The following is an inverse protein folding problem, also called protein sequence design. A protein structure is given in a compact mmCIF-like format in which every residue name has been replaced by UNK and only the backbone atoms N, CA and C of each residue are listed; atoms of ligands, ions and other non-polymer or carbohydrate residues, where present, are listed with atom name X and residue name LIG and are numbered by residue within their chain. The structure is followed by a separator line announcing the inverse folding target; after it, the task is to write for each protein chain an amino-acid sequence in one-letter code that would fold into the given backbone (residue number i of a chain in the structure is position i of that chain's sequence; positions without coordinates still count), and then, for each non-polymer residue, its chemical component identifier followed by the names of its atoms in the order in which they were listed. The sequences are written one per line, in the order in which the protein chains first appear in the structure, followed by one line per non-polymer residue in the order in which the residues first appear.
data_IF_964477645055
#
_entry.id   IF_964477645055
#
_cell.length_a   1.000
_cell.length_b   1.000
_cell.length_c   1.000
_cell.angle_alpha   90.00
_cell.angle_beta   90.00
_cell.angle_gamma   90.00
#
_symmetry.space_group_name_H-M   'P 1'
#
loop_
_entity.id
_entity.type
_entity.pdbx_description
1 polymer ?
#
# COMPACT_ATOMS: atom_id res chain seq x y z
N UNK A 1 -9.42 -3.34 -62.26
CA UNK A 1 -9.35 -3.87 -61.09
C UNK A 1 -8.22 -3.38 -60.89
N UNK A 2 -6.91 -3.34 -61.60
CA UNK A 2 -5.67 -3.00 -61.31
C UNK A 2 -5.58 -1.57 -60.36
N UNK A 3 -6.64 -1.10 -60.31
CA UNK A 3 -6.43 0.57 -59.11
C UNK A 3 -6.29 -0.49 -57.45
N UNK A 4 -7.16 -1.00 -57.48
CA UNK A 4 -7.35 -1.25 -55.48
C UNK A 4 -6.21 -2.34 -55.49
N UNK A 5 -5.48 -3.25 -56.32
CA UNK A 5 -4.72 -4.22 -56.33
C UNK A 5 -3.31 -3.49 -56.25
N UNK A 6 -2.77 -2.07 -56.44
CA UNK A 6 -1.91 -2.10 -55.98
C UNK A 6 -1.94 -0.55 -55.22
N UNK A 7 -2.89 -0.11 -54.79
CA UNK A 7 -3.46 0.03 -53.32
C UNK A 7 -2.84 -1.00 -51.97
N UNK A 8 -3.93 -2.08 -52.17
CA UNK A 8 -2.98 -3.33 -51.13
C UNK A 8 -1.85 -3.45 -51.39
N UNK A 9 -1.31 -4.02 -51.94
CA UNK A 9 0.38 -4.30 -52.16
C UNK A 9 1.23 -2.98 -51.69
N UNK A 10 0.76 -1.65 -51.62
CA UNK A 10 1.27 -0.75 -51.15
C UNK A 10 1.37 -0.59 -49.82
N UNK A 11 -0.15 -0.96 -49.11
CA UNK A 11 -0.76 -0.72 -47.73
C UNK A 11 0.24 -2.05 -47.08
N UNK A 12 0.15 -3.02 -47.47
CA UNK A 12 1.12 -4.20 -47.18
C UNK A 12 2.49 -4.38 -47.14
N UNK A 13 3.18 -3.73 -48.40
CA UNK A 13 5.00 -3.36 -47.93
C UNK A 13 4.52 -1.98 -46.93
N UNK A 14 4.01 -1.20 -46.84
CA UNK A 14 3.91 -0.58 -45.33
C UNK A 14 4.07 -0.73 -44.38
N UNK A 15 3.19 -1.83 -44.46
CA UNK A 15 2.50 -3.00 -42.94
C UNK A 15 4.02 -3.29 -42.36
N UNK A 16 4.64 -4.18 -43.38
CA UNK A 16 5.33 -4.60 -43.49
C UNK A 16 6.67 -4.39 -43.28
N UNK A 17 6.84 -3.15 -43.70
CA UNK A 17 8.35 -2.59 -43.00
C UNK A 17 8.49 -1.57 -41.92
N UNK A 18 7.34 -1.34 -41.38
CA UNK A 18 7.03 -0.84 -40.24
C UNK A 18 6.94 -2.18 -38.91
N UNK A 19 6.74 -3.23 -39.43
CA UNK A 19 6.76 -4.21 -38.60
C UNK A 19 8.67 -4.90 -37.90
N UNK A 20 9.23 -4.95 -39.19
CA UNK A 20 10.26 -5.16 -39.37
C UNK A 20 11.35 -3.93 -38.66
N UNK A 21 11.04 -3.19 -38.42
CA UNK A 21 11.67 -2.43 -37.64
C UNK A 21 11.27 -2.09 -36.29
N UNK A 22 10.41 -3.14 -35.72
CA UNK A 22 9.87 -3.16 -34.47
C UNK A 22 10.84 -4.69 -33.78
N UNK A 23 11.10 -5.07 -34.17
CA UNK A 23 11.64 -6.73 -34.22
C UNK A 23 13.45 -6.35 -33.92
N UNK A 24 13.93 -5.69 -34.64
CA UNK A 24 15.16 -5.08 -34.19
C UNK A 24 15.82 -4.54 -33.00
N UNK A 25 14.29 -3.97 -32.30
CA UNK A 25 14.49 -2.88 -31.16
C UNK A 25 14.39 -3.73 -29.77
N UNK A 26 13.96 -5.30 -29.79
CA UNK A 26 13.50 -6.12 -29.05
C UNK A 26 14.62 -6.58 -28.30
N UNK A 27 15.87 -7.11 -29.59
CA UNK A 27 16.72 -8.47 -29.57
C UNK A 27 18.36 -7.45 -28.62
N UNK A 28 18.05 -6.22 -28.51
CA UNK A 28 19.75 -5.56 -27.83
C UNK A 28 19.21 -5.06 -26.64
N UNK A 29 18.72 -5.70 -25.27
CA UNK A 29 18.93 -5.14 -24.53
C UNK A 29 19.79 -6.48 -23.99
N UNK A 30 21.34 -6.36 -24.12
CA UNK A 30 21.56 -7.16 -23.38
C UNK A 30 22.00 -6.34 -21.97
N UNK A 31 22.01 -6.90 -20.91
CA UNK A 31 22.69 -6.45 -19.68
C UNK A 31 24.04 -5.92 -19.66
N UNK A 32 24.50 -4.92 -20.10
CA UNK A 32 25.73 -4.23 -19.63
C UNK A 32 26.41 -5.08 -18.45
N UNK A 33 27.71 -5.87 -18.82
CA UNK A 33 28.67 -6.65 -17.78
C UNK A 33 28.18 -5.06 -16.43
N UNK A 34 28.31 -5.11 -15.50
CA UNK A 34 28.60 -4.56 -14.30
C UNK A 34 29.82 -4.27 -14.08
N UNK A 35 30.08 -3.13 -13.92
CA UNK A 35 31.34 -2.34 -13.51
C UNK A 35 32.15 -2.79 -12.70
N UNK A 36 33.19 -3.35 -12.76
CA UNK A 36 34.10 -4.34 -12.06
C UNK A 36 33.87 -3.51 -10.58
N UNK A 37 33.42 -4.15 -9.70
CA UNK A 37 33.44 -4.69 -8.60
C UNK A 37 34.82 -3.84 -7.88
N UNK A 38 35.08 -3.42 -7.54
CA UNK A 38 36.13 -2.73 -6.77
C UNK A 38 35.80 -3.73 -5.21
N UNK A 39 37.12 -5.02 -5.75
CA UNK A 39 37.27 -5.40 -4.10
C UNK A 39 36.64 -4.26 -2.81
N UNK A 40 36.04 -4.67 -2.11
CA UNK A 40 36.14 -4.28 -0.51
C UNK A 40 37.17 -4.48 -0.03
N UNK A 41 38.18 -3.11 -0.06
CA UNK A 41 39.60 -3.29 0.86
C UNK A 41 38.99 -3.48 1.73
N UNK A 42 39.63 -4.96 2.33
CA UNK A 42 39.81 -5.60 3.74
C UNK A 42 39.91 -4.08 4.64
N UNK A 43 38.82 -3.30 5.71
CA UNK A 43 39.00 -2.27 6.46
C UNK A 43 39.81 -2.73 7.22
N UNK A 44 41.05 -1.44 7.38
CA UNK A 44 41.82 -2.06 8.67
C UNK A 44 41.33 -1.90 10.03
N UNK A 45 42.03 -2.72 10.77
CA UNK A 45 41.29 -3.23 11.87
C UNK A 45 40.63 -1.81 12.80
N UNK A 46 39.68 -1.76 12.66
CA UNK A 46 38.89 -0.86 13.40
C UNK A 46 39.61 -0.96 14.53
N UNK A 47 40.40 -0.23 15.33
CA UNK A 47 40.74 -0.09 16.86
C UNK A 47 39.35 0.32 17.51
N UNK A 48 38.96 -0.35 18.57
CA UNK A 48 37.70 -0.31 19.07
C UNK A 48 38.02 0.54 20.30
N UNK A 49 37.09 1.77 19.91
CA UNK A 49 36.96 3.24 20.91
C UNK A 49 36.56 2.29 22.35
N UNK A 50 37.65 2.39 23.27
CA UNK A 50 37.45 2.17 24.84
C UNK A 50 36.57 3.39 24.96
N UNK A 51 35.43 2.48 25.26
CA UNK A 51 34.52 3.69 25.80
C UNK A 51 34.94 4.10 27.29
N UNK A 52 35.56 5.00 27.76
CA UNK A 52 35.79 5.01 29.41
C UNK A 52 34.62 4.65 30.07
N UNK A 53 35.08 3.47 31.57
CA UNK A 53 34.10 3.09 31.94
C UNK A 53 33.03 3.88 32.84
N UNK A 54 31.54 3.80 32.68
CA UNK A 54 30.44 4.74 32.45
C UNK A 54 30.53 5.34 34.09
N UNK A 55 30.13 6.44 34.62
CA UNK A 55 30.20 6.68 36.16
C UNK A 55 29.41 6.14 36.80
N UNK A 56 30.04 5.98 38.20
CA UNK A 56 29.69 4.97 39.09
C UNK A 56 28.23 5.70 39.57
N UNK A 57 27.09 4.80 40.34
CA UNK A 57 26.03 5.67 40.61
C UNK A 57 26.46 5.22 42.02
N UNK A 58 25.30 6.61 42.19
CA UNK A 58 24.83 7.62 43.57
C UNK A 58 24.12 8.09 43.75
N UNK A 59 23.54 8.68 44.81
CA UNK A 59 22.10 8.99 44.56
C UNK A 59 20.79 10.07 44.63
N UNK A 60 19.38 9.50 44.34
CA UNK A 60 18.65 10.32 44.03
C UNK A 60 18.49 11.72 44.89
N UNK A 61 17.95 12.94 44.08
CA UNK A 61 17.22 13.50 44.42
C UNK A 61 15.69 13.83 43.69
N UNK A 62 14.74 14.00 44.69
CA UNK A 62 13.58 13.62 44.23
C UNK A 62 13.15 14.44 43.27
N UNK A 63 12.69 14.21 42.23
CA UNK A 63 11.88 15.34 41.21
C UNK A 63 10.81 15.91 41.76
N UNK A 64 10.04 17.12 41.37
CA UNK A 64 9.00 17.62 42.21
C UNK A 64 8.25 17.00 40.82
N UNK A 65 6.63 16.04 41.33
CA UNK A 65 5.84 15.80 40.39
C UNK A 65 4.70 16.87 39.70
N UNK A 66 5.57 16.45 38.51
CA UNK A 66 4.34 16.83 37.13
C UNK A 66 3.29 16.32 37.24
N UNK A 67 2.42 16.61 37.65
CA UNK A 67 1.27 16.09 37.70
C UNK A 67 0.58 15.76 36.47
N UNK A 68 0.62 15.32 35.47
CA UNK A 68 0.71 14.11 34.24
C UNK A 68 -0.78 14.99 34.32
N UNK A 69 -1.72 15.34 33.20
CA UNK A 69 -3.47 15.57 33.11
C UNK A 69 -3.48 14.05 33.07
N UNK A 70 -4.60 13.27 33.82
CA UNK A 70 -5.03 12.10 33.06
C UNK A 70 -5.38 11.71 31.13
N UNK A 71 -5.13 10.57 31.21
CA UNK A 71 -5.36 10.73 29.39
C UNK A 71 -7.20 11.05 29.51
N UNK A 72 -7.87 11.97 28.79
CA UNK A 72 -9.08 11.87 28.55
C UNK A 72 -10.21 10.43 28.39
N UNK A 73 -10.41 10.14 29.70
CA UNK A 73 -10.90 8.71 29.87
C UNK A 73 -11.96 9.08 28.89
N UNK A 74 -12.17 7.69 28.47
CA UNK A 74 -13.58 7.35 27.08
C UNK A 74 -14.97 7.25 27.74
N UNK A 75 -15.94 7.64 28.02
CA UNK A 75 -16.75 8.12 28.45
C UNK A 75 -17.20 6.80 28.53
N UNK A 76 -17.08 6.35 29.92
CA UNK A 76 -17.83 5.17 30.55
C UNK A 76 -19.80 4.98 30.21
N UNK A 77 -19.80 4.22 28.88
CA UNK A 77 -21.17 4.00 28.24
C UNK A 77 -21.85 2.64 29.08
N UNK A 78 -22.55 3.32 30.52
CA UNK A 78 -23.60 2.33 31.26
C UNK A 78 -23.94 1.08 30.22
N UNK A 79 -23.73 0.04 30.43
CA UNK A 79 -24.95 -1.09 30.24
C UNK A 79 -26.77 -0.44 29.91
N UNK A 80 -27.16 -0.93 28.42
CA UNK A 80 -27.97 -0.38 27.64
C UNK A 80 -29.20 -1.25 28.44
N UNK A 81 -29.57 -0.10 29.31
CA UNK A 81 -31.13 -0.97 30.19
C UNK A 81 -31.83 -1.79 28.67
N UNK A 82 -32.50 -2.68 29.00
CA UNK A 82 -33.38 -3.54 28.06
C UNK A 82 -34.19 -2.34 27.75
N UNK A 83 -34.09 -2.00 26.27
CA UNK A 83 -35.36 -1.10 26.11
C UNK A 83 -36.58 -2.24 25.53
N UNK A 84 -38.25 -1.98 26.13
CA UNK A 84 -39.23 -2.21 25.13
C UNK A 84 -38.65 -2.63 23.90
N UNK A 85 -39.07 -4.03 23.37
CA UNK A 85 -39.26 -4.24 22.15
C UNK A 85 -39.91 -3.99 21.05
N UNK A 86 -39.84 -3.08 20.08
CA UNK A 86 -40.45 -2.20 19.71
C UNK A 86 -40.54 -3.33 18.58
N UNK A 87 -41.93 -3.50 17.68
CA UNK A 87 -42.21 -4.12 16.73
C UNK A 87 -41.55 -4.25 15.90
N UNK A 88 -41.09 -5.49 15.19
CA UNK A 88 -39.89 -5.88 13.70
C UNK A 88 -40.94 -5.07 12.83
N UNK A 89 -40.73 -3.80 12.83
CA UNK A 89 -40.78 -2.96 11.20
C UNK A 89 -39.36 -3.75 10.41
N UNK A 90 -40.27 -4.88 9.52
CA UNK A 90 -39.51 -4.98 8.20
C UNK A 90 -39.17 -4.15 7.95
N UNK A 91 -37.93 -3.24 7.33
CA UNK A 91 -37.16 -2.47 6.33
C UNK A 91 -37.56 -3.13 5.46
N UNK A 92 -37.67 -1.89 4.80
CA UNK A 92 -38.24 -2.20 3.38
C UNK A 92 -37.17 -3.24 2.15
N UNK A 93 -37.84 -3.62 1.48
CA UNK A 93 -36.51 -4.64 0.45
C UNK A 93 -35.41 -3.71 0.00
N UNK A 94 -33.97 -3.58 0.39
CA UNK A 94 -33.06 -3.04 0.24
C UNK A 94 -33.01 -2.99 -1.21
N UNK A 95 -33.28 -1.70 -2.14
CA UNK A 95 -33.01 -1.98 -3.31
C UNK A 95 -31.72 -2.87 -3.60
N UNK A 96 -30.95 -3.66 -5.10
CA UNK A 96 -29.87 -4.57 -4.76
C UNK A 96 -28.44 -3.24 -4.51
N UNK A 97 -27.63 -3.37 -3.65
CA UNK A 97 -26.57 -2.82 -3.37
C UNK A 97 -25.50 -2.59 -4.74
N UNK A 98 -25.44 -1.51 -5.23
CA UNK A 98 -24.58 -1.54 -6.38
C UNK A 98 -23.03 -2.41 -5.98
N UNK A 99 -22.83 -3.52 -6.89
CA UNK A 99 -21.67 -4.06 -6.71
C UNK A 99 -20.78 -3.40 -6.32
N UNK A 100 -19.65 -4.19 -5.28
CA UNK A 100 -18.40 -3.95 -4.75
C UNK A 100 -17.42 -3.72 -6.26
N UNK A 101 -16.48 -2.73 -6.63
CA UNK A 101 -15.55 -3.05 -7.55
C UNK A 101 -14.95 -3.89 -7.52
N UNK A 102 -14.92 -4.46 -7.98
CA UNK A 102 -14.35 -6.11 -8.41
C UNK A 102 -12.98 -5.95 -8.79
N UNK A 103 -11.45 -5.93 -8.05
CA UNK A 103 -9.93 -5.46 -8.23
C UNK A 103 -9.90 -7.08 -9.08
N UNK A 104 -9.65 -7.39 -10.12
CA UNK A 104 -8.67 -7.96 -11.35
C UNK A 104 -7.58 -8.09 -10.93
N UNK A 105 -7.08 -6.86 -11.25
CA UNK A 105 -5.88 -5.92 -11.78
C UNK A 105 -4.84 -5.11 -10.99
N UNK A 106 -3.84 -4.76 -10.85
CA UNK A 106 -2.80 -4.14 -10.55
C UNK A 106 -3.70 -2.63 -10.61
N UNK A 107 -4.00 -2.09 -12.24
CA UNK A 107 -4.59 -1.30 -12.59
C UNK A 107 -5.61 -0.30 -11.91
N UNK A 108 -7.03 -1.54 -11.61
CA UNK A 108 -8.09 -1.14 -10.98
C UNK A 108 -8.42 -1.13 -9.25
N UNK A 109 -6.42 -0.87 -8.81
CA UNK A 109 -6.21 -1.05 -7.29
C UNK A 109 -5.68 0.58 -7.70
N UNK A 110 -6.04 1.50 -8.38
CA UNK A 110 -4.98 2.85 -8.65
C UNK A 110 -6.07 3.54 -8.40
N UNK A 111 -7.15 4.17 -8.97
CA UNK A 111 -8.35 4.59 -8.78
C UNK A 111 -8.75 4.83 -6.92
N UNK A 112 -8.62 2.99 -6.64
CA UNK A 112 -9.73 2.68 -5.44
C UNK A 112 -8.73 3.42 -4.17
N UNK A 113 -7.70 3.55 -4.74
CA UNK A 113 -6.48 3.86 -3.68
C UNK A 113 -6.30 5.09 -3.58
N UNK A 114 -6.66 5.64 -4.80
CA UNK A 114 -6.52 7.50 -4.69
C UNK A 114 -7.34 7.79 -3.67
N UNK A 115 -8.62 7.69 -3.93
CA UNK A 115 -9.77 7.84 -3.39
C UNK A 115 -9.55 7.17 -1.72
N UNK A 116 -8.52 6.38 -1.82
CA UNK A 116 -8.90 5.60 0.17
C UNK A 116 -7.97 6.54 0.99
N UNK A 117 -6.38 7.18 0.22
CA UNK A 117 -5.69 7.94 0.62
C UNK A 117 -5.69 9.64 0.29
N UNK A 118 -7.11 10.03 -0.09
CA UNK A 118 -7.02 11.24 -0.88
C UNK A 118 -7.01 12.38 0.64
N UNK A 119 -7.43 11.70 1.91
CA UNK A 119 -7.32 12.56 3.27
C UNK A 119 -6.09 11.98 4.32
N UNK A 120 -5.49 11.09 3.53
CA UNK A 120 -4.07 10.65 4.24
C UNK A 120 -2.96 11.74 4.18
N UNK A 121 -2.63 12.08 5.43
CA UNK A 121 -1.48 12.92 5.38
C UNK A 121 -0.47 12.69 4.70
N UNK A 122 -0.04 11.71 4.44
CA UNK A 122 1.32 11.19 3.99
C UNK A 122 0.69 10.42 3.04
N UNK A 123 0.14 11.00 2.02
CA UNK A 123 -0.71 10.53 0.41
C UNK A 123 0.34 9.54 -0.04
N UNK A 124 1.50 9.68 -0.46
CA UNK A 124 2.70 8.94 -1.29
C UNK A 124 2.70 7.72 -0.73
N UNK A 125 2.94 7.55 0.61
CA UNK A 125 3.35 6.41 1.54
C UNK A 125 1.69 5.62 1.73
N UNK A 126 0.51 6.29 2.06
CA UNK A 126 -0.51 5.51 1.72
C UNK A 126 -0.56 4.55 0.73
N UNK A 127 -0.56 5.60 -0.48
CA UNK A 127 -0.85 4.88 -1.64
C UNK A 127 0.20 3.73 -2.03
N UNK A 128 1.44 3.91 -1.65
CA UNK A 128 2.20 2.81 -1.94
C UNK A 128 1.92 1.44 -0.94
N UNK A 129 1.20 1.55 0.22
CA UNK A 129 0.68 0.30 0.97
C UNK A 129 -0.18 0.12 0.23
N UNK A 130 -1.55 0.63 0.20
CA UNK A 130 -2.59 0.48 -0.48
C UNK A 130 -2.36 -0.52 -1.85
N UNK A 131 -2.01 0.08 -2.76
CA UNK A 131 -1.59 -1.05 -3.89
C UNK A 131 -1.44 -2.14 -3.56
N UNK A 132 0.28 -2.36 -2.98
CA UNK A 132 0.59 -3.34 -1.96
C UNK A 132 -0.54 -4.19 -1.59
N UNK A 133 -1.37 -3.77 -0.95
CA UNK A 133 -2.37 -4.79 0.12
C UNK A 133 -3.39 -5.13 -0.76
N UNK A 134 -3.95 -4.06 -1.83
CA UNK A 134 -5.00 -4.25 -3.17
C UNK A 134 -4.59 -5.81 -3.91
N UNK A 135 -2.85 -5.51 -4.42
CA UNK A 135 -2.87 -6.39 -5.05
C UNK A 135 -2.65 -7.83 -4.59
N UNK A 136 -2.57 -7.94 -3.64
CA UNK A 136 -2.43 -9.18 -2.86
C UNK A 136 -3.74 -9.71 -2.47
N UNK A 137 -4.48 -8.62 -2.15
CA UNK A 137 -5.93 -9.13 -1.35
C UNK A 137 -7.06 -8.87 -2.17
N UNK A 138 -7.07 -8.33 -3.42
CA UNK A 138 -8.01 -8.08 -4.31
C UNK A 138 -8.82 -7.07 -3.90
N UNK A 139 -8.80 -6.35 -2.90
CA UNK A 139 -9.77 -5.17 -2.34
C UNK A 139 -9.14 -4.45 -2.20
N UNK A 140 -9.95 -3.29 -1.99
CA UNK A 140 -9.50 -1.91 -0.96
C UNK A 140 -11.02 -1.27 -0.20
N UNK A 141 -11.12 -1.28 0.42
CA UNK A 141 -12.10 -0.96 1.53
C UNK A 141 -12.73 0.48 1.25
N UNK A 142 -14.03 0.59 1.25
CA UNK A 142 -14.45 1.82 1.05
C UNK A 142 -14.27 2.81 2.18
N UNK A 143 -14.33 4.13 1.11
CA UNK A 143 -14.35 5.31 2.31
C UNK A 143 -12.73 5.62 2.47
N UNK A 144 -12.28 7.04 3.19
CA UNK A 144 -10.66 7.32 3.21
C UNK A 144 -10.29 7.02 4.78
N UNK A 145 -10.97 6.41 5.39
CA UNK A 145 -10.55 5.76 6.47
C UNK A 145 -11.51 4.09 7.09
N UNK A 146 -11.62 3.47 8.20
CA UNK A 146 -11.85 2.19 8.46
C UNK A 146 -12.30 0.93 7.55
N UNK A 147 -12.87 0.49 7.67
CA UNK A 147 -13.96 -0.26 6.89
C UNK A 147 -12.94 -1.53 6.70
N UNK A 148 -11.91 -1.79 7.08
CA UNK A 148 -10.83 -2.70 7.02
C UNK A 148 -11.49 -4.17 6.76
N UNK A 149 -12.43 -4.27 7.50
CA UNK A 149 -13.36 -6.00 7.69
C UNK A 149 -13.99 -6.41 6.53
N UNK A 150 -14.10 -5.19 5.92
CA UNK A 150 -15.02 -5.56 4.17
C UNK A 150 -14.04 -6.07 3.24
N UNK A 151 -12.63 -5.61 3.18
CA UNK A 151 -11.91 -6.53 2.88
C UNK A 151 -11.39 -7.90 3.41
N UNK A 152 -11.78 -8.08 4.64
CA UNK A 152 -11.67 -9.66 5.29
C UNK A 152 -10.15 -9.52 5.68
N UNK A 153 -9.59 -10.44 6.47
CA UNK A 153 -8.78 -10.88 7.05
C UNK A 153 -7.08 -10.33 6.62
N UNK A 154 -7.19 -10.90 4.68
CA UNK A 154 -6.10 -10.29 4.27
C UNK A 154 -5.62 -9.01 4.73
N UNK A 155 -6.64 -7.97 4.57
CA UNK A 155 -5.93 -6.65 4.34
C UNK A 155 -6.23 -6.38 5.59
N UNK A 156 -6.70 -6.57 6.76
CA UNK A 156 -6.63 -6.61 8.47
C UNK A 156 -5.58 -6.86 9.06
N UNK A 157 -5.06 -8.32 8.82
CA UNK A 157 -3.94 -8.78 9.68
C UNK A 157 -2.62 -8.53 8.77
N UNK A 158 -2.71 -8.14 7.70
CA UNK A 158 -1.14 -7.75 6.97
C UNK A 158 -0.63 -7.03 7.92
N UNK A 159 0.61 -7.48 8.32
CA UNK A 159 1.53 -6.64 9.04
C UNK A 159 3.07 -6.14 8.39
N UNK A 160 4.04 -5.38 8.73
CA UNK A 160 4.95 -5.35 8.61
C UNK A 160 5.85 -6.01 9.34
N UNK A 161 7.28 -5.92 8.99
CA UNK A 161 8.31 -6.64 9.79
C UNK A 161 8.30 -5.67 11.41
N UNK A 162 7.75 -4.92 11.52
CA UNK A 162 7.69 -3.87 13.16
C UNK A 162 6.17 -4.32 13.72
N UNK A 163 5.98 -5.49 13.07
CA UNK A 163 4.04 -6.07 14.09
C UNK A 163 3.27 -5.12 13.44
N UNK A 164 3.34 -3.84 12.68
CA UNK A 164 2.46 -3.04 12.66
C UNK A 164 1.39 -3.47 11.29
N UNK A 165 0.03 -2.90 11.35
CA UNK A 165 -0.95 -3.01 10.29
C UNK A 165 -0.02 -2.36 9.50
N UNK A 166 0.34 -3.14 8.06
CA UNK A 166 0.29 -2.38 6.53
C UNK A 166 -0.38 -1.78 6.08
N UNK A 167 -1.65 -1.91 5.84
CA UNK A 167 -2.86 -1.74 5.27
C UNK A 167 -3.46 -0.48 5.54
N UNK A 168 -3.74 0.46 4.59
CA UNK A 168 -4.57 1.30 5.14
C UNK A 168 -5.68 1.94 5.74
#
# INVERSE_FOLDING_TARGET
MASNSILLLCIFLVVATKVFSYDEDLKTVVPAPAPPVKAPTLAPPVKSPSYPPGPVTTPTVPTPTVKVPPPPQSPVVKPPTPTPTSPVVYPPPVAPSPPAPVVKSNKDCIPLCDYRCSLHSRKKLCMRACITCCDRCKCVPPGTYGNREKCGKCYTDMLTHGNKFKCP
#
